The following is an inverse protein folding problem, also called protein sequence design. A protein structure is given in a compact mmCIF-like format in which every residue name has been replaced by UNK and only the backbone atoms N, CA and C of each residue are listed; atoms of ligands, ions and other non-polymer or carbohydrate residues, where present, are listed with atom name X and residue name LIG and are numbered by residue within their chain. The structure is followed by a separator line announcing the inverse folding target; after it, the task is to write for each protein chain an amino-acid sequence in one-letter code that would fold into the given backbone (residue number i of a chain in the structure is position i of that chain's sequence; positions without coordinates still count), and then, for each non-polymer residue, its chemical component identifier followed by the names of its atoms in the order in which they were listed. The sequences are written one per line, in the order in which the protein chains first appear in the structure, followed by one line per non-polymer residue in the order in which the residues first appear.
data_IF_908697065265
#
_entry.id   IF_908697065265
#
_cell.length_a   1.000
_cell.length_b   1.000
_cell.length_c   1.000
_cell.angle_alpha   90.00
_cell.angle_beta   90.00
_cell.angle_gamma   90.00
#
_symmetry.space_group_name_H-M   'P 1'
#
loop_
_entity.id
_entity.type
_entity.pdbx_description
1 polymer ?
#
# COMPACT_ATOMS: atom_id res chain seq x y z
N UNK A 1 32.02 -15.51 -11.52
CA UNK A 1 31.98 -14.18 -10.77
C UNK A 1 32.14 -12.94 -11.63
N UNK A 2 31.69 -12.20 -12.00
CA UNK A 2 32.29 -10.96 -12.74
C UNK A 2 33.58 -10.51 -12.27
N UNK A 3 34.40 -10.30 -13.43
CA UNK A 3 35.65 -10.14 -13.19
C UNK A 3 35.91 -7.95 -12.72
N UNK A 4 37.46 -8.18 -11.93
CA UNK A 4 36.83 -6.65 -11.73
C UNK A 4 36.27 -5.56 -12.15
N UNK A 5 37.04 -5.61 -13.70
CA UNK A 5 36.28 -4.70 -15.14
C UNK A 5 34.76 -4.41 -15.25
N UNK A 6 34.03 -6.25 -14.91
CA UNK A 6 32.97 -5.79 -14.76
C UNK A 6 32.24 -5.10 -13.82
N UNK A 7 32.64 -5.24 -12.86
CA UNK A 7 32.24 -4.96 -11.72
C UNK A 7 32.13 -3.30 -11.79
N UNK A 8 33.52 -2.82 -11.99
CA UNK A 8 33.20 -1.36 -12.08
C UNK A 8 32.63 -0.92 -13.26
N UNK A 9 32.27 -1.62 -14.19
CA UNK A 9 31.68 -1.28 -15.36
C UNK A 9 30.12 -1.11 -15.25
N UNK A 10 29.86 -1.93 -14.39
CA UNK A 10 28.35 -2.10 -13.54
C UNK A 10 28.21 -0.67 -12.69
N UNK A 11 28.93 -0.63 -11.50
CA UNK A 11 29.05 0.50 -10.67
C UNK A 11 29.16 1.67 -11.46
N UNK A 12 29.83 2.23 -12.50
CA UNK A 12 29.58 3.21 -13.43
C UNK A 12 28.47 3.32 -13.80
N UNK A 13 27.92 1.93 -14.66
CA UNK A 13 26.75 2.55 -15.37
C UNK A 13 25.34 2.52 -14.40
N UNK A 14 25.23 1.85 -13.26
CA UNK A 14 24.69 2.42 -12.02
C UNK A 14 24.58 3.75 -11.54
N UNK A 15 25.34 4.17 -11.18
CA UNK A 15 26.20 5.91 -11.09
C UNK A 15 25.72 6.77 -12.06
N UNK A 16 25.46 5.86 -13.09
CA UNK A 16 24.96 7.46 -14.24
C UNK A 16 23.65 7.20 -14.99
N UNK A 17 22.64 6.03 -14.15
CA UNK A 17 21.57 5.72 -14.02
C UNK A 17 20.61 6.29 -13.20
N UNK A 18 21.67 6.31 -11.80
CA UNK A 18 21.05 7.15 -10.67
C UNK A 18 21.09 8.68 -10.86
N UNK A 19 22.48 9.27 -11.44
CA UNK A 19 22.55 10.19 -11.44
C UNK A 19 21.22 11.01 -13.20
N UNK A 20 21.01 10.37 -13.84
CA UNK A 20 19.93 10.48 -14.88
C UNK A 20 18.44 10.41 -14.15
N UNK A 21 18.28 9.86 -13.12
CA UNK A 21 17.07 9.47 -12.43
C UNK A 21 16.67 10.74 -11.51
N UNK A 22 18.23 11.20 -10.57
CA UNK A 22 17.99 12.20 -9.48
C UNK A 22 17.88 13.77 -11.15
N UNK A 23 18.07 13.58 -12.27
CA UNK A 23 18.33 14.95 -13.03
C UNK A 23 16.66 14.73 -13.48
N UNK A 24 15.97 13.29 -14.07
CA UNK A 24 14.65 13.91 -14.25
C UNK A 24 13.66 13.61 -12.94
N UNK A 25 13.95 13.19 -11.99
CA UNK A 25 13.20 13.71 -10.59
C UNK A 25 13.64 14.80 -10.40
N UNK A 26 14.49 15.75 -10.64
CA UNK A 26 14.69 17.04 -10.63
C UNK A 26 13.75 18.01 -11.47
N UNK A 27 13.78 17.34 -13.18
CA UNK A 27 13.21 18.03 -14.29
C UNK A 27 11.22 17.47 -14.11
N UNK A 28 11.01 16.79 -13.15
CA UNK A 28 10.00 16.28 -12.72
C UNK A 28 8.83 17.39 -12.51
N UNK A 29 9.38 19.00 -13.07
CA UNK A 29 8.18 19.90 -13.40
C UNK A 29 7.30 19.81 -14.62
N UNK A 30 6.84 18.63 -14.33
CA UNK A 30 5.85 18.90 -15.82
C UNK A 30 5.03 19.61 -16.71
N UNK A 31 5.65 20.33 -18.16
CA UNK A 31 5.98 21.81 -18.93
C UNK A 31 4.18 21.75 -18.38
N UNK A 32 3.10 20.81 -18.51
CA UNK A 32 1.66 21.38 -17.98
C UNK A 32 1.58 21.82 -16.63
N UNK A 33 1.97 21.23 -15.52
CA UNK A 33 2.37 22.25 -14.55
C UNK A 33 2.73 23.59 -14.39
N UNK A 34 3.76 23.89 -14.78
CA UNK A 34 4.27 24.91 -15.37
C UNK A 34 3.33 26.26 -15.86
N UNK A 35 2.56 25.75 -17.37
CA UNK A 35 2.22 26.72 -17.93
C UNK A 35 0.77 26.57 -17.20
N UNK A 36 0.45 25.63 -16.41
CA UNK A 36 -1.14 26.03 -15.40
C UNK A 36 -0.84 27.27 -14.27
N UNK A 37 0.41 27.02 -14.32
CA UNK A 37 0.87 28.12 -13.38
C UNK A 37 1.24 29.67 -13.44
N UNK A 38 1.61 29.81 -14.30
CA UNK A 38 2.25 30.71 -15.19
C UNK A 38 0.95 31.54 -15.98
N UNK A 39 -0.44 30.71 -15.73
CA UNK A 39 -1.23 31.64 -16.86
C UNK A 39 -1.69 32.99 -15.82
N UNK A 40 -1.58 33.87 -16.21
CA UNK A 40 -1.97 35.11 -15.98
C UNK A 40 -3.15 35.71 -15.35
N UNK A 41 -4.42 34.50 -15.56
CA UNK A 41 -5.84 35.27 -15.25
C UNK A 41 -5.98 34.37 -13.94
N UNK A 42 -6.33 34.79 -13.14
CA UNK A 42 -7.00 34.43 -11.92
C UNK A 42 -6.07 33.80 -10.45
N UNK A 43 -6.45 33.75 -9.54
CA UNK A 43 -6.02 33.25 -8.43
C UNK A 43 -4.81 32.35 -8.37
N UNK A 44 -3.57 32.85 -8.72
CA UNK A 44 -2.04 32.36 -8.28
C UNK A 44 -2.17 31.45 -7.55
N UNK A 45 -2.34 31.76 -6.37
CA UNK A 45 -2.51 30.95 -4.99
C UNK A 45 -3.12 29.70 -5.01
N UNK A 46 -4.19 29.56 -5.24
CA UNK A 46 -5.42 28.87 -5.96
C UNK A 46 -4.85 27.91 -6.79
N UNK A 47 -4.32 28.30 -8.20
CA UNK A 47 -3.22 27.22 -8.87
C UNK A 47 -1.82 26.39 -8.12
N UNK A 48 -1.29 27.18 -7.44
CA UNK A 48 -0.25 26.38 -6.38
C UNK A 48 -0.78 25.46 -5.37
N UNK A 49 -2.31 25.80 -4.48
CA UNK A 49 -2.74 24.81 -3.56
C UNK A 49 -3.73 23.62 -4.46
N UNK A 50 -3.62 23.43 -5.62
CA UNK A 50 -4.43 22.48 -6.51
C UNK A 50 -3.29 21.63 -6.70
N UNK A 51 -2.03 22.08 -6.82
CA UNK A 51 -1.12 21.64 -7.32
C UNK A 51 -0.58 20.61 -5.93
N UNK A 52 -0.57 20.96 -5.05
CA UNK A 52 -0.14 20.76 -3.37
C UNK A 52 -0.98 19.47 -3.00
N UNK A 53 -2.35 19.72 -3.46
CA UNK A 53 -3.40 18.85 -2.76
C UNK A 53 -2.86 17.55 -4.30
N UNK A 54 -2.57 17.71 -5.17
CA UNK A 54 -2.12 16.42 -5.84
C UNK A 54 -1.27 16.08 -5.30
N UNK A 55 -1.19 14.75 -6.00
CA UNK A 55 -0.39 13.16 -5.83
C UNK A 55 0.76 13.46 -6.73
N UNK A 56 2.00 12.99 -6.64
CA UNK A 56 3.41 13.17 -7.46
C UNK A 56 3.12 12.70 -8.89
N UNK A 57 2.15 11.43 -8.52
CA UNK A 57 1.96 10.86 -9.68
C UNK A 57 0.95 11.62 -10.74
N UNK A 58 0.18 12.48 -10.02
CA UNK A 58 -1.19 13.71 -10.71
C UNK A 58 0.00 14.28 -11.51
N UNK A 59 0.54 15.41 -10.87
CA UNK A 59 0.98 16.06 -10.73
C UNK A 59 2.60 15.35 -12.26
N UNK A 60 3.01 14.55 -12.27
CA UNK A 60 3.73 13.63 -13.64
C UNK A 60 2.97 14.26 -15.23
N UNK A 61 1.65 13.24 -14.61
CA UNK A 61 0.53 13.35 -15.54
C UNK A 61 -0.28 14.28 -16.27
N UNK A 62 0.04 15.13 -15.28
CA UNK A 62 -1.54 16.26 -15.88
C UNK A 62 -1.37 16.83 -17.04
N UNK A 63 -2.35 17.43 -17.46
CA UNK A 63 -2.72 18.12 -18.31
C UNK A 63 -3.03 19.58 -17.89
N UNK A 64 -2.66 20.90 -18.49
CA UNK A 64 -2.93 21.96 -18.07
C UNK A 64 -4.42 22.10 -18.42
N UNK A 65 -5.00 22.33 -19.16
CA UNK A 65 -6.36 21.86 -19.83
C UNK A 65 -6.99 21.03 -18.47
N UNK A 66 -6.62 20.36 -17.78
CA UNK A 66 -7.90 19.45 -16.89
C UNK A 66 -8.02 19.64 -15.52
N UNK A 67 -6.77 20.68 -15.30
CA UNK A 67 -6.68 21.06 -14.02
C UNK A 67 -7.38 23.27 -14.08
N UNK A 68 -7.16 23.45 -15.25
CA UNK A 68 -7.72 24.65 -15.55
C UNK A 68 -9.25 24.69 -15.40
N UNK A 69 -10.09 23.61 -15.68
CA UNK A 69 -11.66 22.90 -15.72
C UNK A 69 -11.76 22.82 -14.23
N UNK A 70 -11.05 22.43 -13.27
CA UNK A 70 -11.50 21.77 -12.34
C UNK A 70 -11.00 23.29 -11.06
N UNK A 71 -10.36 24.51 -11.69
CA UNK A 71 -10.21 25.14 -10.72
C UNK A 71 -11.47 26.14 -11.65
N UNK A 72 -11.55 26.27 -12.62
CA UNK A 72 -12.75 27.66 -12.90
C UNK A 72 -13.98 26.67 -12.41
N UNK A 73 -14.19 25.47 -12.06
CA UNK A 73 -15.54 25.07 -12.19
C UNK A 73 -15.76 24.97 -10.00
N UNK A 74 -14.57 25.18 -9.64
CA UNK A 74 -14.62 24.71 -7.89
C UNK A 74 -14.54 26.65 -7.22
N UNK A 75 -13.75 27.22 -7.70
CA UNK A 75 -13.47 28.85 -7.60
C UNK A 75 -15.15 29.29 -6.87
N UNK A 76 -16.19 29.45 -7.94
CA UNK A 76 -16.96 29.92 -7.19
C UNK A 76 -17.68 29.50 -5.71
N UNK A 77 -16.93 28.28 -5.50
CA UNK A 77 -17.33 28.14 -4.08
C UNK A 77 -16.74 28.70 -2.90
N UNK A 78 -15.39 28.95 -3.07
CA UNK A 78 -14.07 29.34 -2.45
C UNK A 78 -14.36 30.09 -1.38
N UNK A 79 -15.25 30.99 -1.27
CA UNK A 79 -15.70 32.24 -0.66
C UNK A 79 -16.60 31.81 0.70
N UNK A 80 -17.04 30.60 0.69
CA UNK A 80 -17.93 30.38 1.34
C UNK A 80 -17.77 28.93 2.69
N UNK A 81 -16.26 28.93 2.44
CA UNK A 81 -15.77 27.41 3.12
C UNK A 81 -13.80 28.35 3.48
N UNK A 82 -13.32 27.35 4.19
CA UNK A 82 -11.84 27.61 4.83
C UNK A 82 -11.43 26.70 4.02
N UNK A 83 -10.21 27.15 3.46
CA UNK A 83 -8.96 26.48 2.90
C UNK A 83 -8.86 24.97 2.85
N UNK A 84 -8.63 25.00 4.31
CA UNK A 84 -8.52 23.53 4.93
C UNK A 84 -9.74 22.41 4.34
N UNK A 85 -10.90 23.07 4.52
CA UNK A 85 -12.29 22.15 3.94
C UNK A 85 -12.11 22.59 1.94
N UNK A 86 -12.30 24.18 1.51
CA UNK A 86 -12.21 23.88 0.43
C UNK A 86 -11.04 23.05 -0.86
N UNK A 87 -9.87 23.09 -0.28
CA UNK A 87 -8.44 22.46 -1.31
C UNK A 87 -8.96 21.02 -1.12
N UNK A 88 -9.03 20.28 0.10
CA UNK A 88 -9.23 18.58 0.06
C UNK A 88 -9.96 18.51 -0.76
N UNK A 89 -11.15 18.75 -0.24
CA UNK A 89 -12.54 18.02 -0.24
C UNK A 89 -13.22 18.73 -1.74
N UNK A 90 -13.15 19.84 -1.85
CA UNK A 90 -13.80 20.76 -3.22
C UNK A 90 -13.06 21.15 -4.42
N UNK A 91 -11.94 21.46 -4.25
CA UNK A 91 -11.20 21.93 -5.58
C UNK A 91 -10.58 20.74 -6.00
N UNK A 92 -10.07 20.37 -4.96
CA UNK A 92 -8.94 18.33 -5.63
C UNK A 92 -10.01 17.69 -6.50
N UNK A 93 -9.61 17.64 -7.55
CA UNK A 93 -9.83 16.20 -8.72
C UNK A 93 -10.11 15.12 -8.25
N UNK A 94 -9.18 14.52 -7.75
CA UNK A 94 -8.84 13.41 -7.54
C UNK A 94 -9.68 12.90 -5.99
N UNK A 95 -10.05 11.92 -6.54
CA UNK A 95 -10.58 10.87 -5.55
C UNK A 95 -10.45 9.97 -4.74
N UNK A 96 -10.06 8.64 -5.52
CA UNK A 96 -9.26 7.91 -5.38
C UNK A 96 -8.04 7.66 -6.50
N UNK A 97 -8.09 6.41 -7.27
CA UNK A 97 -6.83 5.88 -8.20
C UNK A 97 -7.17 5.68 -9.61
N UNK A 98 -8.81 6.49 -9.80
CA UNK A 98 -9.17 7.06 -11.16
C UNK A 98 -7.98 7.50 -11.95
N UNK A 99 -8.53 7.90 -13.37
CA UNK A 99 -7.37 8.76 -14.03
C UNK A 99 -7.79 10.12 -13.98
N UNK A 100 -6.66 10.82 -14.04
CA UNK A 100 -7.77 12.39 -13.50
C UNK A 100 -7.42 13.07 -15.24
N UNK A 101 -8.51 13.33 -15.30
CA UNK A 101 -9.88 13.57 -16.41
C UNK A 101 -10.50 15.27 -16.09
N UNK A 102 -10.82 15.87 -17.15
CA UNK A 102 -12.47 16.85 -16.91
C UNK A 102 -13.54 15.73 -16.71
N UNK A 103 -14.13 16.11 -15.59
CA UNK A 103 -15.07 15.61 -15.75
C UNK A 103 -16.40 16.69 -15.21
N UNK A 104 -15.82 17.98 -14.73
CA UNK A 104 -17.09 18.87 -13.54
C UNK A 104 -18.13 19.49 -14.51
N UNK A 105 -17.22 19.97 -16.29
CA UNK A 105 -18.42 20.37 -17.35
C UNK A 105 -19.51 19.18 -17.73
N UNK A 106 -19.11 17.60 -17.57
CA UNK A 106 -19.50 16.70 -18.49
C UNK A 106 -20.64 16.39 -16.86
N UNK A 107 -20.67 16.58 -15.80
CA UNK A 107 -21.27 16.45 -14.71
C UNK A 107 -22.76 17.51 -14.68
N UNK A 108 -22.30 18.78 -14.90
CA UNK A 108 -23.27 20.00 -14.93
C UNK A 108 -24.32 19.85 -16.28
N UNK A 109 -23.54 19.61 -17.34
CA UNK A 109 -24.30 19.33 -18.43
C UNK A 109 -25.29 18.08 -18.18
N UNK A 110 -25.16 16.64 -17.56
CA UNK A 110 -26.13 16.08 -16.99
C UNK A 110 -27.10 16.67 -15.87
N UNK A 111 -27.54 17.27 -15.42
CA UNK A 111 -27.99 18.06 -14.20
C UNK A 111 -29.04 19.23 -14.69
N UNK A 112 -30.22 19.30 -14.71
CA UNK A 112 -31.28 20.46 -14.53
C UNK A 112 -30.75 21.39 -14.15
N UNK A 113 -31.26 22.84 -14.03
CA UNK A 113 -31.05 23.88 -12.80
C UNK A 113 -31.58 22.63 -11.50
N UNK A 114 -32.83 22.60 -11.47
CA UNK A 114 -33.70 22.11 -10.62
C UNK A 114 -33.44 20.72 -9.61
N UNK A 115 -32.31 19.87 -10.60
CA UNK A 115 -31.78 18.66 -9.75
C UNK A 115 -30.52 18.96 -9.21
N UNK A 116 -29.96 20.16 -9.47
CA UNK A 116 -28.29 20.95 -9.15
C UNK A 116 -28.95 21.26 -7.88
N UNK A 117 -29.82 22.09 -7.79
CA UNK A 117 -30.65 22.59 -6.62
C UNK A 117 -30.81 21.75 -5.46
N UNK A 118 -31.62 20.99 -5.93
CA UNK A 118 -32.24 19.61 -5.56
C UNK A 118 -30.81 19.12 -4.25
N UNK A 119 -29.68 18.63 -5.27
CA UNK A 119 -28.85 17.92 -4.84
C UNK A 119 -27.88 18.62 -4.17
N UNK A 120 -27.78 19.70 -4.41
CA UNK A 120 -27.26 20.99 -3.75
C UNK A 120 -27.72 20.77 -1.69
N UNK A 121 -29.11 20.91 -1.66
CA UNK A 121 -29.73 20.57 -0.32
C UNK A 121 -29.68 19.49 0.26
N UNK A 122 -29.78 18.39 -0.76
CA UNK A 122 -29.90 16.69 0.11
C UNK A 122 -28.94 16.51 -1.03
N UNK A 123 -26.99 15.90 -0.83
CA UNK A 123 -26.87 15.56 -1.37
C UNK A 123 -26.37 14.02 -0.92
N UNK A 124 -27.20 13.69 -0.24
CA UNK A 124 -26.81 12.41 -0.07
C UNK A 124 -28.47 11.53 -1.39
N UNK A 125 -29.05 12.33 -1.86
CA UNK A 125 -30.04 12.19 -3.00
C UNK A 125 -28.94 11.70 -4.35
N UNK A 126 -27.62 12.17 -4.35
CA UNK A 126 -26.50 12.51 -5.60
C UNK A 126 -26.37 11.06 -5.37
N UNK A 127 -26.44 9.89 -4.45
CA UNK A 127 -26.39 8.51 -4.75
C UNK A 127 -27.69 7.86 -5.57
N UNK A 128 -28.76 8.12 -5.01
CA UNK A 128 -29.87 7.73 -5.52
C UNK A 128 -29.50 8.16 -7.32
N UNK A 129 -29.69 9.38 -7.51
CA UNK A 129 -29.84 9.86 -8.96
C UNK A 129 -28.49 8.92 -9.60
N UNK A 130 -27.19 8.42 -9.14
CA UNK A 130 -25.89 7.65 -9.86
C UNK A 130 -26.32 5.89 -9.71
N UNK A 131 -27.17 5.40 -8.95
CA UNK A 131 -28.32 4.18 -9.08
C UNK A 131 -28.94 4.22 -9.90
N UNK A 132 -29.99 5.53 -10.18
CA UNK A 132 -30.91 5.22 -11.38
C UNK A 132 -30.30 5.65 -12.69
N UNK A 133 -28.68 6.05 -12.83
CA UNK A 133 -28.78 6.57 -14.18
C UNK A 133 -27.14 5.45 -14.57
N UNK A 134 -26.69 4.79 -13.48
CA UNK A 134 -25.30 3.95 -13.74
C UNK A 134 -25.73 2.45 -13.48
N UNK A 135 -25.94 1.97 -14.71
CA UNK A 135 -25.84 0.42 -14.22
C UNK A 135 -24.40 -0.29 -14.05
N UNK A 136 -24.92 -1.14 -12.92
CA UNK A 136 -23.29 -1.95 -11.90
C UNK A 136 -23.05 -3.13 -12.86
N UNK A 137 -22.21 -2.55 -13.23
CA UNK A 137 -21.69 -4.01 -14.74
C UNK A 137 -20.02 -4.30 -14.28
N UNK A 138 -20.11 -5.62 -13.30
CA UNK A 138 -18.65 -5.70 -12.68
C UNK A 138 -17.86 -6.39 -13.62
N UNK A 139 -18.74 -6.74 -14.72
CA UNK A 139 -17.99 -7.75 -15.69
C UNK A 139 -17.39 -7.03 -16.63
N UNK A 140 -17.77 -5.62 -16.78
CA UNK A 140 -17.11 -4.86 -17.84
C UNK A 140 -16.31 -3.78 -17.76
N UNK A 141 -15.87 -3.88 -16.29
CA UNK A 141 -15.09 -3.48 -15.27
C UNK A 141 -13.85 -3.81 -14.77
N UNK A 142 -12.33 -4.23 -15.74
CA UNK A 142 -11.52 -4.72 -15.14
C UNK A 142 -11.03 -4.35 -13.73
N UNK A 143 -10.43 -5.20 -12.81
CA UNK A 143 -9.75 -4.73 -11.69
C UNK A 143 -8.90 -4.52 -11.25
N UNK A 144 -8.20 -3.89 -12.53
CA UNK A 144 -7.18 -2.58 -12.30
C UNK A 144 -7.59 -1.39 -12.90
N UNK A 145 -8.55 -1.27 -13.52
CA UNK A 145 -8.94 0.06 -14.37
C UNK A 145 -10.08 0.52 -13.66
N UNK A 146 -10.09 1.37 -12.73
CA UNK A 146 -11.55 2.21 -12.55
C UNK A 146 -11.76 3.31 -13.51
N UNK A 147 -13.39 2.68 -13.74
CA UNK A 147 -13.76 3.85 -14.78
C UNK A 147 -14.19 5.56 -14.06
N UNK A 148 -13.59 6.40 -14.59
CA UNK A 148 -13.42 8.00 -14.72
C UNK A 148 -15.18 8.30 -14.09
N UNK A 149 -15.11 9.39 -13.44
CA UNK A 149 -16.29 9.89 -13.44
C UNK A 149 -17.11 10.16 -14.80
N UNK A 150 -15.74 11.05 -15.85
CA UNK A 150 -16.64 11.22 -17.28
C UNK A 150 -17.45 10.27 -18.05
N UNK A 151 -16.48 8.80 -17.85
CA UNK A 151 -16.47 7.91 -18.28
C UNK A 151 -17.68 6.98 -17.88
N UNK A 152 -18.10 7.57 -16.54
CA UNK A 152 -19.63 6.61 -16.39
C UNK A 152 -20.60 7.29 -16.77
N UNK A 153 -20.36 8.82 -17.10
CA UNK A 153 -21.63 9.15 -17.37
C UNK A 153 -21.73 9.03 -18.75
N UNK A 154 -20.98 8.81 -19.47
CA UNK A 154 -20.70 8.19 -20.79
C UNK A 154 -21.13 7.00 -21.50
N UNK A 155 -21.02 6.25 -20.68
CA UNK A 155 -21.37 4.59 -21.06
C UNK A 155 -22.74 4.32 -19.79
N UNK A 156 -22.83 4.63 -19.08
CA UNK A 156 -24.22 4.71 -18.22
C UNK A 156 -23.78 3.08 -17.50
N UNK A 157 -22.68 3.24 -17.42
CA UNK A 157 -22.15 1.58 -16.90
C UNK A 157 -20.80 2.20 -16.09
N UNK A 158 -20.93 1.34 -14.32
CA UNK A 158 -19.50 1.37 -13.41
C UNK A 158 -19.84 0.26 -12.40
N UNK A 159 -18.61 -0.14 -11.65
CA UNK A 159 -18.61 -0.52 -10.91
C UNK A 159 -18.95 0.28 -9.82
N UNK A 160 -19.49 -0.56 -8.44
CA UNK A 160 -19.63 -0.15 -7.00
C UNK A 160 -18.55 1.07 -6.77
N UNK A 161 -16.95 0.76 -7.20
CA UNK A 161 -16.24 1.78 -6.68
C UNK A 161 -16.33 2.96 -7.54
N UNK A 162 -16.08 3.27 -8.92
CA UNK A 162 -16.61 4.40 -9.56
C UNK A 162 -17.83 4.78 -9.51
N UNK A 163 -18.81 4.14 -9.20
CA UNK A 163 -20.23 5.07 -8.66
C UNK A 163 -19.77 5.85 -7.63
N UNK A 164 -18.79 4.99 -6.86
CA UNK A 164 -18.87 6.04 -4.86
C UNK A 164 -17.67 6.82 -6.13
N UNK A 165 -16.55 6.78 -6.12
CA UNK A 165 -15.98 8.16 -6.95
C UNK A 165 -16.77 9.12 -7.97
N UNK A 166 -17.53 8.62 -8.33
CA UNK A 166 -18.85 9.16 -9.19
C UNK A 166 -19.90 10.52 -8.71
N UNK A 167 -20.01 9.84 -7.34
CA UNK A 167 -21.01 10.78 -6.16
C UNK A 167 -19.92 11.99 -5.63
N UNK A 168 -18.25 11.34 -5.07
CA UNK A 168 -17.76 12.10 -4.66
C UNK A 168 -17.43 13.39 -5.46
N UNK A 169 -17.50 13.18 -6.84
CA UNK A 169 -16.81 14.23 -8.02
C UNK A 169 -18.12 14.76 -8.04
N UNK A 170 -19.38 14.38 -8.21
CA UNK A 170 -20.46 15.18 -8.32
C UNK A 170 -20.79 15.91 -7.10
N UNK A 171 -20.67 16.03 -5.85
CA UNK A 171 -20.75 16.68 -4.76
C UNK A 171 -19.75 17.83 -4.68
N UNK A 172 -17.90 17.43 -5.40
CA UNK A 172 -17.46 18.16 -5.54
C UNK A 172 -17.91 19.41 -6.38
N UNK A 173 -18.08 18.98 -7.32
CA UNK A 173 -18.63 19.77 -8.26
C UNK A 173 -19.83 20.91 -8.08
N UNK A 174 -20.77 20.42 -7.32
CA UNK A 174 -21.99 20.94 -7.04
C UNK A 174 -21.22 21.85 -5.58
N UNK A 175 -19.88 21.80 -5.21
CA UNK A 175 -19.46 22.64 -4.41
C UNK A 175 -19.81 22.10 -2.61
N UNK A 176 -19.84 21.14 -3.00
CA UNK A 176 -20.10 20.28 -2.16
C UNK A 176 -18.58 19.66 -1.39
N UNK A 177 -18.05 19.69 -0.26
CA UNK A 177 -17.25 19.28 0.35
C UNK A 177 -17.73 17.32 0.80
N UNK A 178 -16.68 16.72 0.07
CA UNK A 178 -17.15 15.09 -0.11
C UNK A 178 -15.65 14.55 -0.37
N UNK A 179 -15.61 13.46 0.35
CA UNK A 179 -14.64 12.24 0.34
C UNK A 179 -15.12 10.77 0.19
N UNK A 180 -14.36 9.88 0.06
CA UNK A 180 -14.89 8.55 0.62
C UNK A 180 -13.56 8.79 1.70
N UNK A 181 -14.12 8.09 2.51
CA UNK A 181 -14.00 7.77 4.00
C UNK A 181 -13.22 6.89 3.97
N UNK A 182 -11.68 7.33 4.44
CA UNK A 182 -10.11 6.34 3.84
C UNK A 182 -10.31 5.15 4.58
N UNK A 183 -10.96 4.65 5.53
CA UNK A 183 -10.64 3.06 6.11
C UNK A 183 -11.86 2.43 5.60
N UNK A 184 -12.76 2.50 4.75
CA UNK A 184 -14.08 1.45 4.68
C UNK A 184 -14.51 2.20 2.63
N UNK A 185 -13.82 3.66 2.63
CA UNK A 185 -14.45 3.88 1.15
C UNK A 185 -15.95 3.70 1.24
N UNK A 186 -16.63 4.22 2.52
CA UNK A 186 -17.78 4.93 2.17
C UNK A 186 -17.49 6.26 1.59
N UNK A 187 -18.61 6.78 1.04
CA UNK A 187 -19.13 8.08 0.74
C UNK A 187 -19.54 9.21 1.75
N UNK A 188 -19.16 10.22 1.79
CA UNK A 188 -18.80 11.21 3.01
C UNK A 188 -19.52 12.32 2.36
N UNK A 189 -20.26 13.34 2.64
CA UNK A 189 -20.18 14.92 2.60
C UNK A 189 -20.06 15.08 4.08
N UNK A 190 -20.08 16.69 3.69
CA UNK A 190 -19.82 17.79 5.15
C UNK A 190 -20.92 18.24 4.81
N UNK A 191 -21.30 17.95 6.43
CA UNK A 191 -22.80 18.73 7.23
C UNK A 191 -22.69 19.26 8.69
N UNK A 192 -22.94 20.67 8.56
CA UNK A 192 -22.42 21.41 9.93
C UNK A 192 -20.97 21.50 9.92
N UNK A 193 -20.14 21.24 9.47
CA UNK A 193 -18.84 21.11 10.31
C UNK A 193 -18.15 19.63 9.78
N UNK A 194 -18.92 18.61 9.88
CA UNK A 194 -18.66 17.26 10.22
C UNK A 194 -18.73 16.53 8.86
N UNK A 195 -18.02 15.27 8.64
CA UNK A 195 -18.18 14.49 7.62
C UNK A 195 -19.46 13.84 7.76
N UNK A 196 -20.59 12.93 7.24
CA UNK A 196 -21.40 12.16 7.44
C UNK A 196 -21.01 11.43 6.04
N UNK A 197 -21.79 9.96 6.98
CA UNK A 197 -22.31 9.19 5.98
C UNK A 197 -22.88 9.44 4.85
N UNK A 198 -23.53 8.91 3.54
CA UNK A 198 -24.26 8.93 2.64
C UNK A 198 -24.81 7.94 3.19
N UNK A 199 -24.68 6.83 3.50
CA UNK A 199 -25.51 5.39 4.37
C UNK A 199 -26.01 5.58 5.68
N UNK A 200 -25.76 7.05 6.29
CA UNK A 200 -25.76 6.86 7.55
C UNK A 200 -27.60 6.96 7.89
N UNK A 201 -28.39 7.12 6.55
CA UNK A 201 -29.50 7.06 6.30
C UNK A 201 -30.11 5.45 6.25
N UNK A 202 -29.27 4.52 6.09
CA UNK A 202 -29.21 3.21 5.97
C UNK A 202 -28.67 2.63 6.38
N UNK A 203 -28.12 2.68 7.42
CA UNK A 203 -27.01 2.65 8.79
C UNK A 203 -26.72 1.20 8.96
N UNK A 204 -25.86 0.79 7.46
CA UNK A 204 -24.73 -0.75 7.64
C UNK A 204 -23.69 -0.71 7.97
N UNK A 205 -23.30 0.23 9.82
CA UNK A 205 -22.50 0.29 10.56
C UNK A 205 -21.86 -0.91 11.40
N UNK A 206 -21.04 -1.44 11.15
CA UNK A 206 -20.43 -2.40 12.24
C UNK A 206 -18.95 -1.84 12.11
N UNK A 207 -18.27 -3.19 13.52
CA UNK A 207 -17.27 -2.96 13.39
C UNK A 207 -16.01 -3.79 13.89
N UNK A 208 -14.81 -3.85 13.75
CA UNK A 208 -14.04 -4.97 14.41
C UNK A 208 -12.92 -4.84 15.47
N UNK A 209 -12.71 -5.35 16.06
CA UNK A 209 -11.56 -5.27 17.40
C UNK A 209 -11.06 -6.02 16.85
N UNK A 210 -9.54 -5.37 16.61
CA UNK A 210 -8.56 -6.19 16.34
C UNK A 210 -7.45 -6.48 17.20
N UNK A 211 -6.98 -7.52 17.97
CA UNK A 211 -6.09 -7.46 18.85
C UNK A 211 -4.67 -8.48 18.29
N UNK A 212 -3.62 -7.96 18.16
CA UNK A 212 -2.64 -8.44 17.63
C UNK A 212 -2.02 -8.99 19.25
N UNK A 213 -0.85 -10.07 18.30
CA UNK A 213 0.03 -10.65 19.38
C UNK A 213 1.32 -8.95 19.48
N UNK A 214 1.31 -9.18 21.10
CA UNK A 214 2.45 -8.55 21.18
C UNK A 214 4.48 -8.56 20.66
N UNK A 215 4.50 -10.06 20.28
CA UNK A 215 6.18 -10.22 19.71
C UNK A 215 5.75 -10.29 18.32
N UNK A 216 4.97 -9.22 18.17
CA UNK A 216 4.92 -8.95 16.32
C UNK A 216 5.22 -7.82 15.94
N UNK A 217 5.64 -7.21 15.01
CA UNK A 217 5.49 -5.58 14.22
C UNK A 217 4.56 -5.87 13.21
N UNK A 218 3.07 -5.74 13.56
CA UNK A 218 1.78 -5.79 12.61
C UNK A 218 2.44 -4.57 11.52
N UNK A 219 2.40 -4.85 10.18
CA UNK A 219 2.08 -3.52 9.24
C UNK A 219 1.08 -3.96 8.27
N UNK A 220 0.50 -2.95 8.13
CA UNK A 220 -0.59 -3.27 7.04
C UNK A 220 0.24 -3.86 5.76
N UNK A 221 -0.49 -4.42 4.62
CA UNK A 221 0.14 -4.77 3.32
C UNK A 221 1.63 -5.24 3.34
N UNK A 222 2.47 -5.74 4.33
CA UNK A 222 3.30 -6.53 4.74
C UNK A 222 3.31 -7.88 5.20
N UNK A 223 2.69 -7.19 6.53
CA UNK A 223 2.30 -8.58 6.83
C UNK A 223 0.82 -9.61 7.13
N UNK A 224 -0.03 -8.30 7.29
CA UNK A 224 -1.90 -8.69 7.49
C UNK A 224 -2.26 -7.57 6.32
N UNK A 225 -3.50 -8.09 5.79
CA UNK A 225 -4.47 -7.09 5.25
C UNK A 225 -5.64 -7.43 5.70
N UNK A 226 -6.65 -6.61 5.23
CA UNK A 226 -8.57 -7.16 5.61
C UNK A 226 -9.02 -6.77 4.00
N UNK A 227 -9.92 -7.48 3.74
CA UNK A 227 -10.70 -7.31 1.98
C UNK A 227 -12.22 -7.57 2.74
N UNK A 228 -12.94 -7.12 1.96
CA UNK A 228 -14.58 -7.50 1.79
C UNK A 228 -14.37 -8.04 0.61
N UNK A 229 -15.42 -8.94 0.60
CA UNK A 229 -16.74 -9.01 -0.22
C UNK A 229 -17.52 -8.60 -0.87
N UNK A 230 -16.78 -8.07 -2.31
CA UNK A 230 -17.84 -7.93 -2.74
C UNK A 230 -18.24 -8.05 -4.57
N UNK A 231 -19.40 -8.25 -4.73
CA UNK A 231 -19.53 -9.01 -6.41
C UNK A 231 -18.62 -9.82 -6.58
N UNK A 232 -18.75 -11.09 -5.23
CA UNK A 232 -18.20 -12.36 -5.61
C UNK A 232 -16.74 -12.15 -5.44
N UNK A 233 -15.56 -11.07 -5.04
CA UNK A 233 -14.32 -10.64 -4.79
C UNK A 233 -13.97 -10.30 -3.83
N UNK A 234 -13.16 -10.75 -2.90
CA UNK A 234 -12.50 -9.99 -1.99
C UNK A 234 -11.22 -8.82 -2.22
N UNK A 235 -12.13 -7.62 -2.51
CA UNK A 235 -11.82 -6.49 -2.33
C UNK A 235 -10.62 -6.36 -0.93
N UNK A 236 -9.48 -6.04 -0.77
CA UNK A 236 -8.53 -5.31 -0.23
C UNK A 236 -8.94 -3.91 0.51
N UNK A 237 -9.01 -3.73 1.55
CA UNK A 237 -9.00 -2.07 1.95
C UNK A 237 -7.94 -1.18 2.50
N UNK A 238 -7.63 -0.30 1.73
CA UNK A 238 -7.06 0.98 2.24
C UNK A 238 -6.84 1.53 3.63
N UNK A 239 -5.51 1.55 4.39
CA UNK A 239 -6.04 1.99 5.76
C UNK A 239 -4.87 3.22 5.63
N UNK A 240 -5.47 4.50 6.19
CA UNK A 240 -4.33 5.17 6.35
C UNK A 240 -3.45 4.87 6.97
N UNK A 241 -3.52 4.60 8.49
CA UNK A 241 -2.74 4.45 9.72
C UNK A 241 -3.03 3.14 10.27
N UNK A 242 -2.23 2.36 10.76
CA UNK A 242 -2.41 1.47 11.87
C UNK A 242 -1.89 2.18 12.94
N UNK A 243 -3.41 2.31 13.74
CA UNK A 243 -3.03 2.65 15.34
C UNK A 243 -3.53 2.04 16.23
N UNK A 244 -2.68 0.85 16.61
CA UNK A 244 -2.82 -0.09 17.72
C UNK A 244 -2.50 0.21 18.43
N UNK A 245 -2.87 0.56 19.63
CA UNK A 245 -2.77 0.85 21.41
C UNK A 245 -3.18 -0.03 22.23
N UNK A 246 -1.85 -0.31 23.03
CA UNK A 246 -1.91 -1.96 23.71
C UNK A 246 -2.87 -2.87 22.87
N UNK A 247 -2.31 -3.42 21.69
CA UNK A 247 -2.19 -4.23 20.10
C UNK A 247 -3.60 -4.15 20.48
N UNK A 248 -4.38 -3.50 20.36
CA UNK A 248 -5.88 -3.23 20.16
C UNK A 248 -5.85 -2.06 18.84
N UNK A 249 -6.98 -2.48 18.06
CA UNK A 249 -7.20 -1.69 17.46
C UNK A 249 -8.84 -1.63 16.90
N UNK A 250 -9.55 -0.55 16.91
CA UNK A 250 -10.95 -0.58 16.45
C UNK A 250 -10.93 -0.22 15.46
N UNK A 251 -11.76 -0.84 14.42
CA UNK A 251 -11.50 -0.58 12.80
C UNK A 251 -12.95 -0.61 12.65
N UNK A 252 -13.83 0.67 12.28
CA UNK A 252 -15.36 1.10 11.48
C UNK A 252 -15.69 0.29 10.27
N UNK A 253 -16.02 -0.83 9.85
CA UNK A 253 -16.64 -1.36 8.81
C UNK A 253 -18.04 -1.22 8.34
N UNK A 254 -18.56 -1.07 7.44
CA UNK A 254 -19.83 -1.69 6.66
C UNK A 254 -20.13 -3.32 7.60
N UNK A 255 -21.64 -3.77 7.76
CA UNK A 255 -22.08 -5.18 7.64
C UNK A 255 -21.37 -5.58 6.45
N UNK A 256 -20.93 -6.75 6.35
CA UNK A 256 -20.76 -7.51 5.38
C UNK A 256 -19.75 -8.98 5.65
N UNK A 257 -19.25 -9.35 4.40
CA UNK A 257 -18.41 -10.81 4.28
C UNK A 257 -16.87 -9.98 4.55
N UNK A 258 -15.84 -10.73 5.46
CA UNK A 258 -14.70 -9.74 4.96
C UNK A 258 -13.27 -11.17 5.05
N UNK A 259 -12.10 -11.19 4.81
CA UNK A 259 -11.14 -11.86 4.99
C UNK A 259 -10.00 -10.87 5.31
N UNK A 260 -9.30 -11.55 6.73
CA UNK A 260 -8.12 -11.05 6.90
C UNK A 260 -7.18 -11.91 6.50
N UNK A 261 -6.10 -11.73 5.80
CA UNK A 261 -4.95 -12.48 5.77
C UNK A 261 -3.54 -12.22 6.56
N UNK A 262 -3.33 -12.67 7.07
CA UNK A 262 -1.97 -12.61 7.40
C UNK A 262 -0.51 -14.11 6.78
N UNK A 263 0.75 -12.82 6.71
CA UNK A 263 1.55 -14.13 6.24
C UNK A 263 3.16 -13.80 7.26
N UNK A 264 3.86 -14.86 7.02
CA UNK A 264 5.06 -14.54 7.59
C UNK A 264 6.17 -15.38 6.86
N UNK A 265 7.20 -14.46 6.69
CA UNK A 265 8.41 -15.35 5.66
C UNK A 265 9.21 -16.35 6.47
N UNK A 266 9.38 -17.69 6.41
CA UNK A 266 10.07 -18.36 7.26
C UNK A 266 11.41 -18.69 6.88
N UNK A 267 12.68 -18.73 7.95
CA UNK A 267 14.02 -18.51 7.16
C UNK A 267 14.39 -19.15 6.09
N UNK A 268 13.65 -20.26 5.69
CA UNK A 268 14.17 -21.09 4.07
C UNK A 268 13.59 -20.17 3.21
N UNK A 269 12.96 -18.95 3.41
CA UNK A 269 12.14 -18.24 2.19
C UNK A 269 10.73 -18.83 1.93
N UNK A 270 10.34 -19.50 2.36
CA UNK A 270 8.81 -19.91 1.96
C UNK A 270 7.86 -18.86 3.44
N UNK A 271 6.48 -18.66 2.37
CA UNK A 271 5.56 -18.11 3.05
C UNK A 271 4.53 -18.27 3.68
N UNK A 272 4.25 -18.69 4.89
CA UNK A 272 3.31 -19.03 5.46
C UNK A 272 2.25 -17.96 5.25
N UNK A 273 0.70 -18.28 4.79
CA UNK A 273 -0.28 -17.11 5.17
C UNK A 273 -1.26 -18.53 6.02
N UNK A 274 -2.41 -17.56 6.44
CA UNK A 274 -3.43 -17.84 7.04
C UNK A 274 -4.39 -16.88 6.34
N UNK A 275 -5.43 -17.48 6.04
CA UNK A 275 -6.84 -16.59 6.01
C UNK A 275 -8.06 -17.10 6.99
N UNK A 276 -8.38 -15.94 7.60
CA UNK A 276 -9.32 -15.71 8.26
C UNK A 276 -10.78 -15.03 7.63
N UNK A 277 -12.18 -15.53 7.59
CA UNK A 277 -13.37 -15.42 6.87
C UNK A 277 -14.31 -14.88 8.20
N UNK A 278 -14.62 -13.89 8.10
CA UNK A 278 -15.99 -13.65 8.74
C UNK A 278 -16.62 -12.52 8.31
N UNK A 279 -18.13 -12.90 9.09
CA UNK A 279 -19.30 -11.56 8.69
C UNK A 279 -19.44 -10.99 9.68
N UNK A 280 -19.73 -9.64 9.75
CA UNK A 280 -20.39 -8.30 10.40
C UNK A 280 -21.42 -7.79 10.22
N UNK A 281 -22.18 -8.01 11.28
CA UNK A 281 -23.80 -7.76 11.14
C UNK A 281 -23.84 -5.89 11.31
N UNK A 282 -24.91 -5.38 11.11
CA UNK A 282 -25.08 -4.10 11.05
C UNK A 282 -25.14 -3.97 12.68
N UNK A 283 -24.52 -3.17 13.10
CA UNK A 283 -24.35 -2.97 14.63
C UNK A 283 -23.51 -3.77 15.50
N UNK A 284 -23.09 -4.68 15.20
CA UNK A 284 -21.99 -5.33 16.03
C UNK A 284 -20.62 -4.99 15.89
N UNK A 285 -20.18 -5.19 17.17
CA UNK A 285 -18.13 -4.97 17.04
C UNK A 285 -18.08 -6.64 17.88
N UNK A 286 -17.31 -6.93 16.17
CA UNK A 286 -16.24 -8.40 16.26
C UNK A 286 -15.30 -8.22 16.60
N UNK A 287 -15.04 -9.49 17.62
CA UNK A 287 -13.54 -9.41 17.43
C UNK A 287 -12.73 -10.42 16.82
N UNK A 288 -11.34 -10.08 16.36
CA UNK A 288 -10.62 -10.60 15.55
C UNK A 288 -9.20 -10.56 16.06
N UNK A 289 -8.78 -11.45 16.34
CA UNK A 289 -7.26 -11.83 16.80
C UNK A 289 -6.55 -12.22 15.19
N UNK A 290 -5.45 -11.28 15.13
CA UNK A 290 -4.42 -11.57 14.11
C UNK A 290 -3.55 -11.86 14.81
N UNK A 291 -3.44 -13.07 14.12
CA UNK A 291 -2.27 -14.55 14.56
C UNK A 291 -1.45 -15.53 12.71
N UNK A 292 -0.03 -15.61 13.04
CA UNK A 292 0.42 -16.23 12.22
C UNK A 292 -0.33 -17.22 12.04
N UNK A 293 -0.15 -17.82 11.03
CA UNK A 293 0.05 -19.77 10.85
C UNK A 293 1.40 -20.20 11.63
N UNK A 294 0.91 -20.92 12.56
CA UNK A 294 1.93 -22.19 12.95
C UNK A 294 2.87 -22.62 12.28
N UNK A 295 4.26 -22.08 12.26
CA UNK A 295 5.09 -22.97 11.29
C UNK A 295 6.24 -23.79 12.72
N UNK A 296 6.13 -24.98 12.53
CA UNK A 296 6.84 -26.21 13.20
C UNK A 296 8.76 -25.70 12.56
N UNK A 297 9.54 -26.38 13.28
CA UNK A 297 10.65 -26.71 13.16
C UNK A 297 11.33 -27.43 11.73
N UNK A 298 10.42 -28.07 11.47
CA UNK A 298 10.49 -29.02 10.24
C UNK A 298 9.92 -28.33 9.03
N UNK A 299 9.17 -27.27 9.18
CA UNK A 299 8.33 -26.65 8.50
C UNK A 299 9.51 -25.48 7.46
N UNK A 300 10.73 -25.00 8.37
CA UNK A 300 11.89 -24.24 8.28
C UNK A 300 12.66 -24.90 7.61
N UNK A 301 12.86 -26.32 7.69
CA UNK A 301 13.98 -27.21 7.59
C UNK A 301 13.84 -27.92 6.05
N UNK A 302 14.59 -28.57 4.74
CA UNK A 302 14.30 -29.14 3.67
C UNK A 302 15.55 -30.03 4.05
N UNK A 303 15.15 -31.71 4.07
CA UNK A 303 15.84 -32.47 4.10
C UNK A 303 16.71 -32.89 2.59
N UNK A 304 17.68 -32.82 2.53
CA UNK A 304 18.32 -32.98 0.79
C UNK A 304 20.05 -34.13 1.53
N UNK A 305 19.84 -35.19 0.57
CA UNK A 305 21.25 -35.81 0.44
C UNK A 305 22.27 -34.95 0.10
N UNK A 306 23.12 -34.53 1.01
CA UNK A 306 24.56 -33.89 0.62
C UNK A 306 25.01 -35.18 0.25
N UNK A 307 26.02 -35.18 -1.14
CA UNK A 307 27.18 -35.95 -1.79
C UNK A 307 27.86 -35.78 -0.42
N UNK A 308 29.23 -36.90 -0.55
CA UNK A 308 30.67 -36.55 -0.18
C UNK A 308 31.44 -35.24 0.01
N UNK A 309 31.81 -34.72 0.35
CA UNK A 309 32.79 -33.77 0.02
C UNK A 309 33.97 -33.77 0.64
N UNK A 310 35.18 -33.01 0.39
CA UNK A 310 36.39 -32.70 1.01
C UNK A 310 36.31 -31.27 1.54
N UNK A 311 36.64 -30.84 2.73
CA UNK A 311 37.03 -29.68 3.31
C UNK A 311 38.52 -29.98 3.66
N UNK A 312 39.33 -28.75 3.58
CA UNK A 312 40.23 -28.26 4.06
C UNK A 312 40.40 -27.41 5.32
N UNK A 313 41.06 -27.90 6.23
CA UNK A 313 41.14 -27.41 8.19
C UNK A 313 42.34 -26.14 7.43
N UNK A 314 42.21 -25.33 8.96
CA UNK A 314 42.96 -24.13 9.17
C UNK A 314 44.76 -24.49 8.96
N UNK A 315 44.81 -25.56 9.04
CA UNK A 315 46.39 -26.68 9.06
C UNK A 315 46.80 -27.32 7.53
N UNK A 316 45.90 -26.65 6.75
CA UNK A 316 45.94 -27.25 5.58
C UNK A 316 45.80 -29.02 5.39
N UNK A 317 45.58 -29.95 6.06
CA UNK A 317 45.35 -31.00 6.09
C UNK A 317 43.53 -30.94 5.39
N UNK A 318 43.36 -31.92 4.59
CA UNK A 318 41.93 -32.27 4.43
C UNK A 318 41.11 -33.24 5.17
N UNK A 319 40.04 -33.46 5.38
CA UNK A 319 39.04 -34.32 5.81
C UNK A 319 37.76 -34.11 5.22
N UNK A 320 36.82 -35.45 4.79
CA UNK A 320 35.16 -36.01 4.28
C UNK A 320 34.69 -35.42 5.43
N UNK A 321 33.85 -34.30 4.90
CA UNK A 321 32.62 -33.87 6.00
C UNK A 321 31.92 -34.77 6.87
N UNK A 322 31.89 -36.53 6.37
CA UNK A 322 31.05 -37.20 7.13
C UNK A 322 32.01 -37.77 7.99
N UNK A 323 33.40 -37.12 8.30
CA UNK A 323 34.31 -37.72 9.04
C UNK A 323 34.17 -36.44 10.19
N UNK A 324 33.89 -35.40 9.72
CA UNK A 324 33.51 -34.09 10.46
C UNK A 324 32.44 -34.43 11.43
N UNK A 325 31.27 -35.08 10.77
CA UNK A 325 30.09 -35.05 11.53
C UNK A 325 29.53 -36.79 11.85
N UNK A 326 30.67 -37.41 11.95
CA UNK A 326 30.91 -38.50 12.87
C UNK A 326 30.07 -39.20 14.56
N UNK A 327 30.09 -38.24 14.97
CA UNK A 327 29.96 -37.76 16.45
C UNK A 327 28.50 -37.58 16.71
N UNK A 328 27.74 -37.25 15.25
CA UNK A 328 26.53 -37.11 15.65
C UNK A 328 25.85 -35.66 14.64
N UNK A 329 24.95 -34.83 15.32
CA UNK A 329 24.43 -34.07 14.20
C UNK A 329 25.73 -32.40 14.43
N UNK A 330 25.68 -31.68 13.74
CA UNK A 330 26.38 -30.88 13.30
C UNK A 330 25.67 -29.84 12.15
N UNK A 331 26.20 -28.69 12.69
CA UNK A 331 25.59 -27.04 11.45
C UNK A 331 27.02 -27.20 11.40
N UNK A 332 26.55 -26.97 9.99
CA UNK A 332 27.88 -26.28 8.94
C UNK A 332 27.01 -25.56 8.28
N UNK A 333 27.86 -24.36 8.43
CA UNK A 333 27.41 -22.59 7.96
C UNK A 333 28.51 -22.52 6.80
N UNK A 334 28.27 -22.40 5.56
CA UNK A 334 28.59 -22.30 4.33
C UNK A 334 28.85 -20.69 4.70
N UNK A 335 29.98 -19.88 4.46
CA UNK A 335 29.68 -18.30 4.89
C UNK A 335 30.82 -17.97 3.82
N UNK A 336 30.25 -16.67 3.29
CA UNK A 336 30.43 -15.45 2.14
C UNK A 336 30.68 -14.69 2.53
N UNK A 337 32.47 -14.04 2.58
CA UNK A 337 32.60 -12.98 3.03
C UNK A 337 32.00 -11.75 2.19
N UNK A 338 32.10 -10.56 3.13
CA UNK A 338 31.06 -9.79 2.83
C UNK A 338 30.12 -9.56 2.46
N UNK A 339 28.70 -10.43 2.59
CA UNK A 339 27.77 -11.07 2.20
C UNK A 339 26.42 -10.48 3.25
N UNK A 340 25.87 -9.97 3.52
CA UNK A 340 24.73 -9.69 4.21
C UNK A 340 24.20 -10.63 4.69
N UNK A 341 23.79 -12.02 4.15
CA UNK A 341 23.43 -13.04 5.26
C UNK A 341 24.56 -13.61 5.54
N UNK A 342 25.74 -13.25 5.69
CA UNK A 342 27.28 -13.79 6.42
C UNK A 342 26.97 -12.87 7.21
N UNK A 343 27.40 -11.80 7.42
CA UNK A 343 26.85 -10.32 8.47
C UNK A 343 26.21 -10.50 9.16
N UNK A 344 24.35 -11.46 8.42
CA UNK A 344 23.66 -11.19 9.85
C UNK A 344 23.57 -12.18 10.68
N UNK A 345 23.91 -13.68 10.30
CA UNK A 345 24.21 -14.37 11.27
C UNK A 345 25.18 -14.37 11.76
N UNK A 346 26.69 -14.74 11.68
CA UNK A 346 27.42 -13.58 12.71
C UNK A 346 27.12 -12.70 13.31
N UNK A 347 26.13 -11.74 13.12
CA UNK A 347 26.03 -10.45 14.41
C UNK A 347 25.28 -11.06 15.45
N UNK A 348 24.25 -11.97 14.73
CA UNK A 348 23.10 -12.96 16.11
C UNK A 348 23.49 -13.79 16.62
N UNK A 349 25.25 -14.04 15.84
CA UNK A 349 25.51 -15.13 16.62
C UNK A 349 26.39 -14.41 18.11
N UNK A 350 26.47 -13.16 17.51
CA UNK A 350 27.56 -12.31 18.63
C UNK A 350 26.51 -11.69 19.77
N UNK A 351 25.48 -11.40 19.41
CA UNK A 351 24.31 -11.27 20.18
C UNK A 351 23.86 -12.37 21.24
N UNK A 352 23.95 -13.10 20.84
CA UNK A 352 22.97 -14.57 21.50
C UNK A 352 24.52 -15.29 22.02
N UNK A 353 25.60 -14.79 22.07
CA UNK A 353 26.91 -15.83 22.60
C UNK A 353 26.56 -16.57 23.80
N UNK A 354 25.66 -16.73 24.71
CA UNK A 354 25.68 -17.25 25.49
C UNK A 354 24.77 -18.50 25.32
N UNK A 355 24.04 -18.59 24.21
CA UNK A 355 22.65 -19.38 23.50
C UNK A 355 24.14 -20.70 22.74
N UNK A 356 24.79 -19.66 21.80
CA UNK A 356 25.50 -20.52 20.95
C UNK A 356 27.07 -20.70 21.16
N UNK A 357 27.27 -20.37 22.10
CA UNK A 357 28.36 -21.26 22.83
C UNK A 357 28.19 -21.98 23.48
N UNK A 358 27.00 -23.17 23.66
CA UNK A 358 26.32 -24.27 24.75
C UNK A 358 26.34 -25.45 23.02
N UNK A 359 27.21 -25.10 21.65
CA UNK A 359 26.89 -25.66 20.59
C UNK A 359 28.32 -25.45 19.84
N UNK A 360 29.15 -24.22 20.59
CA UNK A 360 29.92 -24.31 20.00
C UNK A 360 31.18 -25.55 19.10
N UNK A 361 31.08 -26.76 19.63
CA UNK A 361 31.92 -28.09 19.60
C UNK A 361 30.94 -29.01 18.32
N UNK A 362 29.55 -28.23 17.82
CA UNK A 362 28.72 -28.51 16.79
C UNK A 362 28.21 -27.98 15.88
N UNK A 363 29.14 -26.70 15.73
CA UNK A 363 29.36 -25.56 14.68
C UNK A 363 30.53 -25.66 14.14
N UNK A 364 30.61 -25.40 12.80
CA UNK A 364 31.50 -25.71 11.35
C UNK A 364 31.29 -24.59 10.52
N UNK A 365 32.50 -23.75 10.59
CA UNK A 365 32.12 -22.30 9.70
C UNK A 365 33.16 -23.30 8.47
N UNK A 366 32.46 -22.90 6.83
CA UNK A 366 33.31 -22.91 5.89
C UNK A 366 33.59 -21.70 5.22
N UNK A 367 34.40 -21.63 5.24
CA UNK A 367 34.84 -20.22 4.44
C UNK A 367 35.19 -20.65 2.68
N UNK A 368 35.39 -20.22 1.67
CA UNK A 368 35.74 -20.03 0.67
C UNK A 368 37.50 -19.88 0.40
N UNK A 369 37.88 -19.22 1.55
CA UNK A 369 39.35 -18.99 1.63
C UNK A 369 39.62 -18.95 3.20
N UNK A 370 40.82 -18.98 3.19
CA UNK A 370 41.72 -18.30 4.47
C UNK A 370 41.62 -16.87 4.57
N UNK A 371 41.82 -16.36 3.85
CA UNK A 371 41.43 -14.67 4.06
C UNK A 371 39.83 -13.94 4.36
N UNK A 372 38.87 -14.77 3.84
CA UNK A 372 37.80 -15.16 4.80
C UNK A 372 38.19 -15.23 6.81
N UNK A 373 39.00 -15.84 7.49
CA UNK A 373 39.14 -15.23 8.51
C UNK A 373 40.09 -14.29 9.35
N UNK A 374 40.44 -12.93 8.08
CA UNK A 374 40.75 -12.22 8.34
C UNK A 374 39.59 -10.66 8.61
N UNK A 375 38.47 -11.43 8.30
CA UNK A 375 37.11 -10.34 8.40
C UNK A 375 37.36 -10.17 9.50
N UNK A 376 37.00 -8.75 10.16
CA UNK A 376 36.51 -8.14 11.52
C UNK A 376 35.33 -8.94 12.15
N UNK A 377 34.57 -9.15 11.58
CA UNK A 377 33.27 -9.67 12.03
C UNK A 377 33.42 -11.47 12.41
N UNK A 378 33.98 -12.28 11.61
CA UNK A 378 34.24 -13.60 10.97
C UNK A 378 35.39 -13.62 12.20
N UNK A 379 36.57 -13.20 12.60
CA UNK A 379 37.58 -13.00 13.70
C UNK A 379 36.83 -12.90 15.52
N UNK A 380 35.83 -12.50 15.27
CA UNK A 380 35.21 -11.98 16.52
C UNK A 380 34.21 -13.17 17.04
N UNK A 381 33.39 -13.83 16.37
CA UNK A 381 32.55 -15.03 16.58
C UNK A 381 34.08 -16.00 16.46
#
# INVERSE_FOLDING_TARGET
MPTPEQKERGSKRLAEANAYREQKGRNLSNPECRKFLEKETGDSSMRKKLLEVLTEKDRTDCISQVLEEHLKSALPYEKNMDADIFVPYVLNPRVDDEVLQKYRKAILEQLSEEEKNMLQKEPAKIWKWIEDKIVSSPEKERSSVITTPSGCLKTGTGSILSKKILFVAMARTLGIPARLNPHDRSMEYMKNGKFISVSAETEKKASILLKASADTQWKYFQNWSIAKLEAGKYITRKLEAENFRDQVMKLPLEAGNYRILTSNRLPNGNIFAAEYYFEVQIGEMKRVELAFRNANLEDMLENISIPEFTLRKEDGSTVKASELTADGKHILAFLEEEKEPTEHILNEMMEQEEAFSRYAKRIIFVVKSKKALETPTLSRT
#
